data_IF_786053457680
#
_entry.id   IF_786053457680
#
_cell.length_a   1.000
_cell.length_b   1.000
_cell.length_c   1.000
_cell.angle_alpha   90.00
_cell.angle_beta   90.00
_cell.angle_gamma   90.00
#
_symmetry.space_group_name_H-M   'P 1'
#
loop_
_entity.id
_entity.type
_entity.pdbx_description
1 polymer ?
#
# COMPACT_ATOMS: atom_id res chain seq x y z
N UNK A 1 3.44 -16.30 -6.71
CA UNK A 1 4.04 -16.21 -5.40
C UNK A 1 3.95 -14.99 -4.81
N UNK A 2 4.06 -14.25 -3.59
CA UNK A 2 3.91 -13.30 -3.24
C UNK A 2 4.63 -13.12 -1.86
N UNK A 3 5.41 -11.69 -1.86
CA UNK A 3 6.68 -11.37 -1.01
C UNK A 3 6.64 -10.48 -0.58
N UNK A 4 6.51 -10.70 0.86
CA UNK A 4 6.32 -9.29 1.65
C UNK A 4 7.65 -8.07 1.90
N UNK A 5 7.58 -6.99 0.79
CA UNK A 5 9.27 -6.40 0.60
C UNK A 5 9.37 -4.82 1.14
N UNK A 6 8.28 -4.53 1.52
CA UNK A 6 7.88 -3.64 2.59
C UNK A 6 6.34 -4.19 4.39
N UNK A 7 6.69 -3.77 5.11
CA UNK A 7 5.33 -4.43 6.00
C UNK A 7 5.28 -3.23 6.44
N UNK A 8 3.83 -3.31 7.25
CA UNK A 8 2.94 -2.51 7.70
C UNK A 8 3.93 -1.32 9.29
N UNK A 9 5.24 -1.74 9.35
CA UNK A 9 5.59 -1.17 10.58
C UNK A 9 6.79 -0.55 9.88
N UNK A 10 6.60 -0.70 8.90
CA UNK A 10 7.80 0.41 7.55
C UNK A 10 9.25 -0.94 7.90
N UNK A 11 9.11 -1.75 7.69
CA UNK A 11 10.38 -2.65 7.60
C UNK A 11 11.11 -3.03 6.27
N UNK A 12 11.58 -2.67 5.55
CA UNK A 12 12.17 -3.03 4.20
C UNK A 12 13.04 -4.37 4.08
N UNK A 13 12.56 -5.31 3.58
CA UNK A 13 13.05 -6.75 3.91
C UNK A 13 14.07 -7.43 3.17
N UNK A 14 14.68 -6.60 2.24
CA UNK A 14 15.73 -6.37 1.34
C UNK A 14 16.55 -4.68 1.44
N UNK A 15 17.57 -5.21 0.56
CA UNK A 15 18.61 -4.04 1.02
C UNK A 15 18.53 -2.98 0.37
N UNK A 16 17.48 -2.03 0.63
CA UNK A 16 17.10 -1.05 -0.17
C UNK A 16 18.48 -0.01 -0.20
N UNK A 17 18.30 1.00 -1.30
CA UNK A 17 19.22 2.50 -1.08
C UNK A 17 18.27 3.47 -1.30
N UNK A 18 17.09 3.42 -0.93
CA UNK A 18 16.58 4.97 -0.79
C UNK A 18 16.63 5.54 0.77
N UNK A 19 17.39 6.93 0.43
CA UNK A 19 18.13 7.41 1.07
C UNK A 19 17.37 7.59 2.97
N UNK A 20 15.69 7.87 2.37
CA UNK A 20 14.81 8.27 3.47
C UNK A 20 14.51 6.54 4.34
N UNK A 21 14.69 5.56 3.79
CA UNK A 21 14.98 4.02 4.25
C UNK A 21 15.89 4.23 5.38
N UNK A 22 17.19 4.37 4.41
CA UNK A 22 18.18 4.00 5.25
C UNK A 22 18.65 4.77 7.01
N UNK A 23 17.86 6.29 6.60
CA UNK A 23 17.80 7.17 7.65
C UNK A 23 16.93 6.78 8.68
N UNK A 24 15.73 6.93 8.50
CA UNK A 24 14.96 5.86 9.58
C UNK A 24 15.12 4.64 10.20
N UNK A 25 16.01 3.60 9.56
CA UNK A 25 16.74 2.56 10.20
C UNK A 25 15.49 1.28 9.80
N UNK A 26 14.98 1.77 8.51
CA UNK A 26 13.90 0.66 8.06
C UNK A 26 14.27 -0.29 7.21
N UNK A 27 15.69 -0.66 6.85
CA UNK A 27 16.50 -1.53 5.84
C UNK A 27 16.64 -2.49 6.64
N UNK A 28 16.12 -3.61 6.89
CA UNK A 28 16.47 -5.09 7.76
C UNK A 28 16.65 -5.99 6.69
N UNK A 29 16.48 -5.92 5.54
CA UNK A 29 17.10 -6.53 4.30
C UNK A 29 18.51 -6.71 4.37
N UNK A 30 18.91 -7.99 3.77
CA UNK A 30 20.57 -7.74 3.41
C UNK A 30 20.70 -8.57 2.31
N UNK A 31 22.05 -8.83 1.82
CA UNK A 31 22.60 -9.66 0.47
C UNK A 31 21.62 -11.17 0.41
N UNK A 32 21.51 -11.31 1.57
CA UNK A 32 20.74 -12.89 1.83
C UNK A 32 19.65 -12.98 1.33
N UNK A 33 19.00 -11.77 1.80
CA UNK A 33 17.06 -11.74 1.61
C UNK A 33 17.29 -11.12 0.24
N UNK A 34 18.66 -10.36 -0.56
CA UNK A 34 18.35 -9.91 -2.10
C UNK A 34 18.66 -11.20 -3.00
N UNK A 35 19.52 -12.08 -2.31
CA UNK A 35 19.49 -13.08 -3.39
C UNK A 35 18.35 -14.36 -3.30
N UNK A 36 17.72 -14.23 -2.35
CA UNK A 36 16.16 -14.89 -2.31
C UNK A 36 15.36 -14.45 -2.95
N UNK A 37 15.17 -13.04 -2.94
CA UNK A 37 14.52 -12.27 -3.90
C UNK A 37 14.73 -12.67 -5.30
N UNK A 38 15.75 -12.32 -5.77
CA UNK A 38 16.10 -12.56 -7.06
C UNK A 38 16.09 -13.58 -7.67
N UNK A 39 16.57 -14.94 -6.81
CA UNK A 39 15.59 -16.43 -6.91
C UNK A 39 14.56 -16.87 -7.41
N UNK A 40 13.78 -15.82 -6.61
CA UNK A 40 12.66 -16.09 -6.79
C UNK A 40 11.57 -15.50 -7.95
N UNK A 41 11.98 -14.01 -8.02
CA UNK A 41 11.98 -13.83 -9.49
C UNK A 41 12.36 -14.06 -10.74
N UNK A 42 13.65 -14.57 -10.89
CA UNK A 42 14.44 -15.34 -11.93
C UNK A 42 13.55 -17.16 -12.08
N UNK A 43 12.75 -17.28 -11.03
CA UNK A 43 12.12 -18.43 -11.01
C UNK A 43 10.60 -18.61 -12.58
N UNK A 44 10.15 -19.99 -13.10
CA UNK A 44 8.80 -19.70 -13.74
C UNK A 44 7.60 -19.32 -12.71
N UNK A 45 7.28 -19.05 -11.94
CA UNK A 45 6.62 -18.50 -10.99
C UNK A 45 5.63 -16.64 -11.45
N UNK A 46 4.77 -16.96 -11.49
CA UNK A 46 4.52 -15.47 -11.43
C UNK A 46 4.66 -14.58 -10.03
N UNK A 47 5.09 -13.68 -9.69
CA UNK A 47 5.96 -13.28 -8.43
C UNK A 47 5.12 -11.69 -8.25
N UNK A 48 4.83 -11.74 -6.87
CA UNK A 48 4.13 -10.61 -6.61
C UNK A 48 5.18 -9.84 -5.53
N UNK A 49 5.75 -8.81 -6.02
CA UNK A 49 6.16 -7.90 -4.57
C UNK A 49 5.11 -7.05 -3.91
N UNK A 50 4.50 -7.32 -2.30
CA UNK A 50 3.88 -6.77 -1.66
C UNK A 50 4.71 -5.28 -0.74
N UNK A 51 4.06 -4.18 -1.11
CA UNK A 51 4.54 -2.53 -0.53
C UNK A 51 3.40 -2.63 0.60
N UNK A 52 3.59 -2.48 1.57
CA UNK A 52 3.04 -1.37 2.57
C UNK A 52 3.00 0.27 2.55
N UNK A 53 2.01 0.69 2.09
CA UNK A 53 2.67 2.52 1.42
C UNK A 53 2.77 3.35 2.72
N UNK A 54 1.49 3.56 2.90
CA UNK A 54 1.20 4.76 3.89
C UNK A 54 1.11 4.06 5.00
N UNK A 55 0.99 2.87 6.05
CA UNK A 55 1.52 2.66 6.92
C UNK A 55 2.66 2.44 7.41
N UNK A 56 3.67 3.08 8.19
CA UNK A 56 4.99 3.14 8.19
C UNK A 56 5.32 3.64 9.38
N UNK A 57 5.53 2.98 10.23
CA UNK A 57 5.78 4.04 11.63
C UNK A 57 7.66 4.15 11.69
N UNK A 58 7.94 3.43 10.95
CA UNK A 58 10.25 3.79 11.04
C UNK A 58 10.11 5.41 10.75
N UNK A 59 9.20 5.70 9.84
CA UNK A 59 9.37 6.75 8.71
C UNK A 59 8.75 7.75 9.22
N UNK A 60 7.63 7.61 9.61
CA UNK A 60 6.56 8.37 9.93
C UNK A 60 7.26 8.95 11.66
N UNK A 61 8.18 8.56 12.01
CA UNK A 61 8.62 8.73 13.39
C UNK A 61 9.72 9.73 13.15
N UNK A 62 10.72 9.22 12.47
CA UNK A 62 11.77 10.20 11.82
C UNK A 62 11.45 11.19 11.24
N UNK A 63 10.13 11.50 10.34
CA UNK A 63 9.93 12.40 9.11
C UNK A 63 8.40 13.02 9.71
N UNK A 64 8.52 13.47 10.86
CA UNK A 64 7.18 14.15 12.09
C UNK A 64 5.86 15.12 10.33
N UNK A 65 6.79 15.85 9.83
CA UNK A 65 6.26 16.31 8.88
C UNK A 65 5.57 15.91 7.70
N UNK A 66 5.64 14.63 7.78
CA UNK A 66 5.75 13.42 6.58
C UNK A 66 3.87 13.09 7.27
N UNK A 67 4.07 12.90 8.13
CA UNK A 67 3.12 12.05 8.82
C UNK A 67 1.82 12.61 9.67
N UNK A 68 0.96 11.67 9.58
CA UNK A 68 -0.53 12.42 10.57
C UNK A 68 -0.16 12.73 11.96
N UNK A 69 -0.31 13.83 12.23
CA UNK A 69 0.37 14.46 12.97
C UNK A 69 -1.40 14.76 14.06
N UNK A 70 -1.16 14.78 15.68
CA UNK A 70 -2.07 14.89 16.55
C UNK A 70 -1.84 16.61 16.98
N UNK A 71 -3.24 16.87 16.93
CA UNK A 71 -3.42 18.05 16.28
C UNK A 71 -3.38 18.59 18.41
N UNK A 72 -3.35 17.75 19.33
CA UNK A 72 -2.98 18.79 20.64
C UNK A 72 -1.59 18.80 20.74
N UNK A 73 -0.72 17.75 20.40
CA UNK A 73 0.71 17.43 20.83
C UNK A 73 1.83 17.96 20.00
N UNK A 74 1.25 17.75 18.87
CA UNK A 74 1.94 18.58 17.59
C UNK A 74 3.22 16.89 17.09
N UNK A 75 2.73 16.12 17.77
CA UNK A 75 3.88 14.68 17.54
C UNK A 75 2.74 13.75 16.49
N UNK A 76 3.64 12.90 16.32
CA UNK A 76 2.74 11.63 15.24
C UNK A 76 1.75 11.45 16.16
N UNK A 77 0.75 11.33 14.94
CA UNK A 77 -0.51 10.85 15.43
C UNK A 77 -0.49 8.97 15.57
N UNK A 78 -1.09 8.39 16.24
CA UNK A 78 -1.13 6.67 16.53
C UNK A 78 -2.94 6.40 16.52
N UNK A 79 -2.56 5.05 15.48
CA UNK A 79 -3.83 4.28 15.30
C UNK A 79 -3.77 3.80 17.13
N UNK A 80 -5.53 2.67 16.57
CA UNK A 80 -5.69 1.78 18.00
C UNK A 80 -4.44 0.84 18.17
N UNK A 81 -3.34 0.70 17.22
CA UNK A 81 -2.50 -0.35 17.39
C UNK A 81 -1.15 0.04 17.58
N UNK A 82 -1.24 1.63 18.13
CA UNK A 82 0.23 2.42 18.05
C UNK A 82 1.07 2.52 17.39
N UNK A 83 0.44 2.40 15.84
CA UNK A 83 1.03 2.49 14.75
C UNK A 83 0.72 3.45 13.94
N UNK A 84 1.61 4.39 13.12
CA UNK A 84 2.27 5.54 12.44
C UNK A 84 1.50 5.63 10.72
N UNK A 85 1.24 6.53 10.32
CA UNK A 85 0.75 6.66 8.92
C UNK A 85 1.65 7.57 8.50
N UNK A 86 2.06 7.72 7.06
CA UNK A 86 2.13 8.63 6.64
C UNK A 86 1.12 9.63 5.59
N UNK A 87 1.45 11.11 5.38
CA UNK A 87 0.03 11.64 5.06
C UNK A 87 0.64 12.16 3.67
N UNK A 88 0.00 11.42 2.64
CA UNK A 88 -0.13 11.50 1.30
C UNK A 88 -0.14 12.80 0.91
N UNK A 89 -0.76 14.21 1.21
CA UNK A 89 -1.08 15.43 1.13
C UNK A 89 0.40 15.96 1.04
N UNK A 90 1.72 15.60 1.80
CA UNK A 90 2.88 15.92 1.96
C UNK A 90 3.40 15.39 0.81
N UNK A 91 3.91 16.35 -0.22
CA UNK A 91 5.11 15.96 -1.21
C UNK A 91 5.87 14.74 -0.91
N UNK A 92 6.76 14.98 0.16
CA UNK A 92 7.69 14.17 0.50
C UNK A 92 7.35 12.78 1.34
N UNK A 93 6.47 12.76 1.77
CA UNK A 93 5.75 11.00 2.07
C UNK A 93 5.39 10.81 1.02
N UNK A 94 4.89 10.92 -0.31
CA UNK A 94 4.83 10.46 -1.89
C UNK A 94 5.99 10.10 -2.47
N UNK A 95 6.91 10.77 -1.83
CA UNK A 95 8.35 10.49 -3.01
C UNK A 95 8.78 9.68 -2.06
N UNK A 96 8.83 9.16 -1.22
CA UNK A 96 9.22 8.41 -0.23
C UNK A 96 8.65 7.15 -0.88
N UNK A 97 7.38 7.25 -0.91
CA UNK A 97 6.72 5.90 -0.80
C UNK A 97 6.93 5.53 -2.56
N UNK A 98 7.12 6.72 -3.19
CA UNK A 98 7.49 6.32 -4.57
C UNK A 98 8.86 5.77 -5.01
N UNK A 99 9.58 6.36 -4.30
CA UNK A 99 11.19 5.84 -4.51
C UNK A 99 11.47 4.25 -4.25
N UNK A 100 10.57 3.46 -3.29
CA UNK A 100 10.22 2.43 -2.66
C UNK A 100 10.02 1.78 -3.93
N UNK A 101 8.58 2.23 -4.16
CA UNK A 101 7.46 1.37 -5.06
C UNK A 101 8.67 1.47 -6.22
N UNK A 102 9.60 2.10 -6.92
CA UNK A 102 10.46 2.55 -7.94
C UNK A 102 11.54 1.22 -7.59
N UNK A 103 12.15 1.64 -6.82
CA UNK A 103 12.58 0.62 -5.99
C UNK A 103 12.25 -0.95 -6.41
N UNK A 104 11.12 -1.40 -5.93
CA UNK A 104 11.20 -3.12 -6.08
C UNK A 104 10.37 -2.64 -7.39
N UNK A 105 10.11 -2.38 -8.18
CA UNK A 105 9.88 -2.26 -9.61
C UNK A 105 11.11 -2.73 -10.49
N UNK A 106 12.44 -2.47 -10.27
CA UNK A 106 13.69 -2.50 -10.91
C UNK A 106 14.21 -4.05 -10.15
N UNK A 107 13.68 -4.33 -9.52
CA UNK A 107 13.86 -5.72 -9.04
C UNK A 107 13.45 -7.00 -10.15
N UNK A 108 12.34 -6.65 -11.04
CA UNK A 108 11.73 -7.75 -11.80
C UNK A 108 10.54 -8.23 -11.55
N UNK A 109 9.49 -8.11 -10.32
CA UNK A 109 8.50 -8.60 -10.41
C UNK A 109 7.59 -8.24 -11.22
N UNK A 110 6.18 -9.65 -11.30
CA UNK A 110 5.19 -9.34 -12.79
C UNK A 110 4.61 -8.82 -12.56
N UNK A 111 4.33 -8.46 -10.56
CA UNK A 111 2.98 -7.00 -10.95
C UNK A 111 3.88 -6.56 -9.45
N UNK A 112 3.68 -5.67 -8.84
CA UNK A 112 3.67 -5.20 -7.55
C UNK A 112 1.95 -4.90 -7.16
N UNK A 113 1.81 -5.12 -5.64
CA UNK A 113 0.66 -5.08 -4.65
C UNK A 113 0.88 -3.96 -3.65
N UNK A 114 -0.08 -2.72 -3.90
CA UNK A 114 0.50 -1.63 -3.09
C UNK A 114 -1.01 -2.02 -1.62
N UNK A 115 -0.51 -2.58 -0.77
CA UNK A 115 -0.72 -2.54 0.48
C UNK A 115 -1.28 -1.23 1.29
N UNK A 116 -2.41 -0.97 2.38
CA UNK A 116 -2.06 0.25 3.08
C UNK A 116 -2.25 1.27 2.24
N UNK A 117 -3.06 1.66 1.26
CA UNK A 117 -2.68 2.56 0.42
C UNK A 117 -4.41 3.40 0.67
N UNK A 118 -4.02 3.82 2.12
CA UNK A 118 -5.61 4.83 2.18
C UNK A 118 -4.80 5.47 3.78
N UNK A 119 -5.80 6.10 3.82
CA UNK A 119 -5.87 7.15 5.60
C UNK A 119 -5.72 5.86 6.56
N UNK A 120 -5.18 6.63 7.84
CA UNK A 120 -5.98 5.72 9.00
C UNK A 120 -7.54 5.45 8.97
N UNK A 121 -8.01 4.53 9.70
CA UNK A 121 -9.51 4.68 9.78
C UNK A 121 -9.93 4.05 11.31
N UNK A 122 -8.76 3.63 12.08
CA UNK A 122 -8.97 3.24 13.41
C UNK A 122 -8.46 3.92 14.23
N UNK A 123 -8.72 4.42 15.38
CA UNK A 123 -8.28 5.36 16.37
C UNK A 123 -8.87 6.62 16.87
N UNK A 124 -8.60 7.51 17.36
CA UNK A 124 -8.87 9.19 17.40
C UNK A 124 -9.10 10.01 16.74
N UNK A 125 -9.50 9.63 15.36
CA UNK A 125 -9.10 10.09 14.14
C UNK A 125 -10.02 11.42 14.10
N UNK A 126 -10.25 12.22 15.28
CA UNK A 126 -10.84 13.81 15.58
C UNK A 126 -9.77 14.65 16.29
N UNK A 127 -8.32 13.39 16.27
CA UNK A 127 -7.26 14.59 16.65
C UNK A 127 -6.46 14.37 15.57
N UNK A 128 -6.26 14.04 14.61
CA UNK A 128 -5.46 14.27 13.69
C UNK A 128 -5.83 15.89 13.04
N UNK A 129 -4.80 16.22 12.98
CA UNK A 129 -4.69 17.56 12.49
C UNK A 129 -4.78 17.88 11.08
N UNK A 130 -6.23 18.43 10.71
CA UNK A 130 -6.38 18.53 9.61
C UNK A 130 -6.60 20.05 8.89
N UNK A 131 -6.35 21.00 9.43
CA UNK A 131 -6.94 22.60 9.28
C UNK A 131 -5.59 23.15 8.49
N UNK A 132 -4.30 22.22 8.21
CA UNK A 132 -3.74 22.70 7.53
C UNK A 132 -3.54 21.73 5.72
N UNK A 133 -4.27 20.92 5.97
CA UNK A 133 -4.60 20.04 4.63
C UNK A 133 -5.12 21.57 3.03
N UNK A 134 -4.13 21.57 1.66
CA UNK A 134 -4.43 21.67 0.95
C UNK A 134 -5.63 20.80 0.21
N UNK A 135 -5.85 19.85 0.19
CA UNK A 135 -6.33 19.22 -0.42
C UNK A 135 -6.89 18.02 0.48
N UNK A 136 -7.91 17.08 -0.01
CA UNK A 136 -8.80 16.33 0.40
C UNK A 136 -8.20 14.52 0.18
N UNK A 137 -8.50 14.08 0.87
CA UNK A 137 -7.98 12.79 1.00
C UNK A 137 -8.00 11.83 0.08
N UNK A 138 -9.06 11.63 -0.35
CA UNK A 138 -9.00 11.25 -2.01
C UNK A 138 -8.00 12.55 -3.24
N UNK A 139 -7.72 13.56 -3.44
CA UNK A 139 -7.58 13.99 -4.43
C UNK A 139 -5.87 13.63 -4.25
N UNK A 140 -4.95 13.52 -2.61
CA UNK A 140 -4.38 13.16 -2.43
C UNK A 140 -3.52 11.60 -2.34
N UNK A 141 -4.38 10.25 -2.74
CA UNK A 141 -4.16 9.21 -2.88
C UNK A 141 -4.24 9.37 -4.61
N UNK A 142 -4.80 10.33 -5.00
CA UNK A 142 -5.15 10.71 -6.60
C UNK A 142 -3.52 10.82 -7.09
N UNK A 143 -3.57 12.08 -6.61
CA UNK A 143 -1.94 12.12 -6.45
C UNK A 143 -0.44 11.19 -6.47
N UNK A 144 -0.51 10.48 -4.98
CA UNK A 144 0.14 9.70 -5.03
C UNK A 144 -0.08 8.36 -6.14
N UNK A 145 -1.20 8.19 -6.54
CA UNK A 145 -1.26 6.95 -7.57
C UNK A 145 -0.40 7.46 -8.96
N UNK A 146 -0.44 8.69 -9.60
CA UNK A 146 -0.62 9.50 -10.15
C UNK A 146 1.51 9.55 -10.54
N UNK A 147 1.68 9.90 -9.33
CA UNK A 147 3.73 10.01 -8.65
C UNK A 147 3.85 8.58 -9.25
N UNK A 148 3.08 7.73 -8.93
CA UNK A 148 3.70 6.53 -8.44
C UNK A 148 3.77 5.85 -10.42
N UNK A 149 2.47 6.06 -10.89
CA UNK A 149 2.39 5.79 -12.39
C UNK A 149 3.39 6.56 -12.88
N UNK A 150 3.78 7.36 -13.14
CA UNK A 150 4.92 8.34 -13.34
C UNK A 150 6.06 7.83 -13.44
N UNK A 151 6.49 7.30 -12.07
CA UNK A 151 8.13 6.97 -12.21
C UNK A 151 7.87 5.48 -12.43
N UNK A 152 7.04 4.70 -12.47
CA UNK A 152 7.12 3.04 -13.05
C UNK A 152 7.33 3.06 -14.76
N UNK A 153 6.23 4.40 -15.07
CA UNK A 153 6.56 4.84 -16.42
C UNK A 153 8.19 4.84 -16.76
N UNK A 154 8.64 6.21 -16.24
CA UNK A 154 10.21 6.30 -16.65
C UNK A 154 11.46 4.99 -16.21
N UNK A 155 11.13 4.52 -15.42
CA UNK A 155 11.59 3.11 -14.72
C UNK A 155 11.44 2.03 -15.87
N UNK A 156 10.96 2.24 -16.72
CA UNK A 156 10.05 1.14 -18.00
C UNK A 156 9.17 0.32 -16.96
N UNK A 157 8.76 -0.29 -15.94
CA UNK A 157 8.37 -1.09 -15.57
C UNK A 157 7.35 -1.15 -16.37
N UNK A 158 6.98 -3.34 -16.77
CA UNK A 158 6.18 -3.70 -17.59
C UNK A 158 5.29 -4.44 -16.55
N UNK A 159 5.24 -4.87 -15.66
CA UNK A 159 4.72 -5.52 -14.76
C UNK A 159 3.72 -4.91 -13.76
N UNK A 160 2.43 -5.34 -13.67
CA UNK A 160 1.25 -4.74 -12.96
C UNK A 160 1.44 -4.03 -11.70
N UNK A 161 0.53 -3.31 -11.84
CA UNK A 161 0.72 -2.24 -10.29
C UNK A 161 -1.32 -2.71 -9.74
N UNK A 162 -0.90 -3.15 -8.37
CA UNK A 162 -2.03 -3.54 -7.80
C UNK A 162 -2.05 -2.81 -6.44
N UNK A 163 -3.56 -2.62 -5.84
CA UNK A 163 -3.94 -2.41 -4.85
C UNK A 163 -4.66 -3.31 -3.92
N UNK A 164 -4.55 -3.39 -2.63
CA UNK A 164 -5.37 -4.17 -1.71
C UNK A 164 -6.22 -3.19 -0.95
N UNK A 165 -7.45 -3.82 -1.02
CA UNK A 165 -8.65 -2.84 -0.23
C UNK A 165 -9.81 -4.22 0.72
N UNK A 166 -10.17 -3.82 1.94
CA UNK A 166 -10.71 -4.02 2.80
C UNK A 166 -12.30 -4.29 2.52
N UNK A 167 -12.81 -5.50 2.49
CA UNK A 167 -14.67 -5.94 1.71
C UNK A 167 -15.57 -4.87 2.34
N UNK A 168 -15.39 -4.15 3.65
CA UNK A 168 -16.43 -2.98 3.73
C UNK A 168 -16.05 -2.01 2.55
N UNK A 169 -14.94 -2.06 2.55
CA UNK A 169 -14.62 -0.57 1.40
C UNK A 169 -15.44 -0.91 0.14
N UNK A 170 -14.93 -2.44 -0.28
CA UNK A 170 -15.51 -2.68 -1.88
C UNK A 170 -16.68 -3.27 -1.76
N UNK A 171 -17.64 -2.96 -0.93
CA UNK A 171 -18.95 -3.30 -0.62
C UNK A 171 -19.84 -2.29 -0.81
N UNK A 172 -19.14 -0.86 0.29
CA UNK A 172 -19.83 0.28 0.59
C UNK A 172 -19.39 1.14 -0.69
N UNK A 173 -18.60 1.30 -1.56
CA UNK A 173 -17.95 1.41 -3.04
C UNK A 173 -16.95 2.66 -2.70
N UNK A 174 -17.05 3.26 -1.07
CA UNK A 174 -16.12 4.47 -0.60
C UNK A 174 -16.07 4.13 1.01
N UNK A 175 -15.06 5.21 1.52
CA UNK A 175 -15.12 5.22 3.29
C UNK A 175 -14.25 6.60 3.20
N UNK A 176 -15.01 7.18 3.86
CA UNK A 176 -14.54 8.89 3.97
C UNK A 176 -13.18 9.28 4.69
N UNK A 177 -12.98 8.10 5.68
CA UNK A 177 -11.85 8.11 6.53
C UNK A 177 -10.34 7.93 5.86
N UNK A 178 -10.29 7.17 4.96
CA UNK A 178 -9.91 5.86 3.91
C UNK A 178 -9.16 7.13 3.18
N UNK A 179 -10.28 8.05 2.87
CA UNK A 179 -9.89 8.80 1.14
C UNK A 179 -10.39 7.99 0.23
N UNK A 180 -10.63 6.29 -0.10
CA UNK A 180 -11.07 5.52 -1.14
C UNK A 180 -12.16 5.93 -1.55
N UNK A 181 -12.46 6.06 -3.01
CA UNK A 181 -13.66 6.25 -3.76
C UNK A 181 -12.96 4.71 -4.61
N UNK A 182 -13.75 3.78 -4.40
CA UNK A 182 -13.57 2.32 -5.67
C UNK A 182 -13.77 2.61 -6.85
N UNK A 183 -14.63 3.42 -7.30
CA UNK A 183 -14.64 3.67 -8.88
C UNK A 183 -13.44 4.31 -9.41
N UNK A 184 -12.91 5.53 -8.51
CA UNK A 184 -11.51 6.09 -9.12
C UNK A 184 -10.33 5.47 -8.70
N UNK A 185 -10.43 4.26 -7.33
CA UNK A 185 -9.45 3.89 -7.20
C UNK A 185 -9.24 2.72 -8.70
N UNK A 186 -10.07 2.36 -8.92
CA UNK A 186 -10.18 0.96 -9.74
C UNK A 186 -9.98 1.37 -11.56
N UNK A 187 -9.33 2.75 -11.55
CA UNK A 187 -9.24 3.24 -12.54
C UNK A 187 -7.55 3.50 -13.09
N UNK A 188 -6.94 3.40 -11.35
CA UNK A 188 -5.47 3.73 -11.08
C UNK A 188 -4.79 2.75 -11.34
N UNK A 189 -5.83 1.43 -10.98
CA UNK A 189 -4.63 -0.16 -10.80
C UNK A 189 -5.43 -1.13 -11.97
N UNK A 190 -4.33 -2.17 -12.13
CA UNK A 190 -4.89 -3.28 -13.11
C UNK A 190 -5.46 -4.09 -12.39
N UNK A 191 -5.35 -4.61 -11.17
CA UNK A 191 -6.27 -5.33 -9.87
C UNK A 191 -5.92 -4.81 -8.86
N UNK A 192 -7.79 -5.23 -8.63
CA UNK A 192 -7.94 -4.88 -6.73
C UNK A 192 -7.78 -6.27 -5.95
N UNK A 193 -7.01 -5.89 -4.57
CA UNK A 193 -7.20 -7.63 -4.36
C UNK A 193 -8.13 -7.20 -3.37
N UNK A 194 -9.37 -7.54 -2.72
CA UNK A 194 -10.00 -7.73 -1.57
C UNK A 194 -9.65 -8.33 -0.13
N UNK A 195 -9.20 -8.09 0.60
CA UNK A 195 -9.36 -9.15 1.96
C UNK A 195 -10.71 -9.38 2.22
N UNK A 196 -10.94 -10.46 2.34
CA UNK A 196 -12.10 -11.32 2.87
C UNK A 196 -12.31 -12.60 3.76
N UNK A 197 -13.43 -12.86 4.29
CA UNK A 197 -13.53 -14.24 4.74
C UNK A 197 -14.75 -14.75 4.39
N UNK A 198 -14.95 -16.13 4.41
CA UNK A 198 -15.37 -17.50 3.91
C UNK A 198 -17.01 -16.33 3.24
N UNK A 199 -17.75 -15.76 4.41
CA UNK A 199 -18.87 -15.72 3.97
C UNK A 199 -18.91 -14.07 3.59
N UNK A 200 -18.15 -13.23 3.12
CA UNK A 200 -18.20 -11.85 2.56
C UNK A 200 -17.51 -11.93 1.07
N UNK A 201 -16.93 -13.07 0.39
CA UNK A 201 -16.50 -13.54 -0.55
C UNK A 201 -17.82 -13.46 -1.76
N UNK A 202 -18.78 -14.25 -1.83
CA UNK A 202 -19.57 -14.02 -2.64
C UNK A 202 -20.37 -12.67 -2.85
N UNK A 203 -20.43 -11.76 -1.72
CA UNK A 203 -20.99 -10.70 -1.75
C UNK A 203 -20.18 -9.62 -2.09
N UNK A 204 -18.82 -9.71 -1.99
CA UNK A 204 -17.86 -8.89 -2.46
C UNK A 204 -17.74 -9.25 -4.04
N UNK A 205 -17.71 -10.84 -4.34
CA UNK A 205 -17.61 -10.84 -5.51
C UNK A 205 -18.61 -10.30 -6.25
N UNK A 206 -19.53 -10.11 -6.17
CA UNK A 206 -20.81 -9.49 -6.78
C UNK A 206 -21.01 -8.30 -6.72
N UNK A 207 -20.47 -7.40 -5.62
CA UNK A 207 -19.75 -5.61 -5.75
C UNK A 207 -18.74 -5.38 -6.48
N UNK A 208 -17.57 -6.25 -7.00
CA UNK A 208 -16.66 -5.84 -7.90
C UNK A 208 -16.90 -6.16 -9.10
N UNK A 209 -18.24 -6.73 -9.76
CA UNK A 209 -18.47 -6.54 -10.72
C UNK A 209 -18.95 -5.56 -11.15
N UNK A 210 -19.27 -4.18 -10.93
CA UNK A 210 -19.93 -3.07 -11.06
C UNK A 210 -18.65 -2.24 -11.48
N UNK A 211 -17.37 -2.61 -11.35
CA UNK A 211 -15.99 -2.14 -12.25
C UNK A 211 -15.38 -2.85 -13.25
N UNK A 212 -14.59 -2.11 -13.93
CA UNK A 212 -13.36 -2.86 -14.97
C UNK A 212 -12.74 -2.70 -14.59
N UNK A 213 -12.12 -4.04 -13.87
CA UNK A 213 -10.94 -4.38 -13.04
C UNK A 213 -11.00 -5.32 -12.65
N UNK A 214 -9.63 -6.21 -12.64
CA UNK A 214 -9.75 -7.87 -12.14
C UNK A 214 -9.52 -8.13 -11.13
N UNK A 215 -10.36 -8.32 -10.37
CA UNK A 215 -10.81 -8.54 -8.88
C UNK A 215 -10.12 -9.71 -8.37
N UNK A 216 -8.93 -9.92 -7.50
CA UNK A 216 -8.16 -11.16 -6.51
C UNK A 216 -8.75 -11.23 -5.38
N UNK A 217 -9.49 -11.95 -4.56
CA UNK A 217 -9.95 -12.20 -3.13
C UNK A 217 -8.09 -12.54 -2.29
N UNK A 218 -8.28 -11.71 -1.31
CA UNK A 218 -7.03 -12.38 -0.49
C UNK A 218 -7.73 -13.24 1.07
N UNK A 219 -7.39 -14.63 0.86
CA UNK A 219 -8.01 -14.96 1.96
C UNK A 219 -7.42 -15.53 2.87
N UNK A 220 -8.05 -16.65 4.16
CA UNK A 220 -7.26 -17.20 4.69
C UNK A 220 -6.34 -18.84 4.89
N UNK A 221 -7.86 -19.20 3.95
CA UNK A 221 -7.55 -20.71 3.69
C UNK A 221 -8.00 -20.86 1.63
N UNK A 222 -7.43 -21.91 1.19
CA UNK A 222 -8.13 -22.06 -0.25
C UNK A 222 -9.30 -22.45 -0.44
N UNK A 223 -9.62 -21.41 -1.49
CA UNK A 223 -11.03 -21.69 -2.00
C UNK A 223 -11.22 -22.14 -3.55
N UNK A 224 -12.56 -23.20 -3.87
CA UNK A 224 -12.16 -23.56 -5.18
C UNK A 224 -12.64 -22.41 -6.11
N UNK A 225 -12.91 -21.13 -6.24
CA UNK A 225 -12.67 -20.18 -6.56
C UNK A 225 -11.85 -19.32 -7.25
N UNK A 226 -11.59 -19.91 -8.97
CA UNK A 226 -10.59 -18.95 -9.28
C UNK A 226 -9.54 -18.38 -9.21
N UNK A 227 -8.62 -17.37 -9.10
CA UNK A 227 -7.14 -16.83 -8.44
C UNK A 227 -7.82 -15.96 -7.21
N UNK A 228 -6.37 -16.78 -6.11
CA UNK A 228 -6.99 -15.89 -4.76
C UNK A 228 -5.29 -15.87 -4.47
N UNK A 229 -5.00 -14.93 -3.34
CA UNK A 229 -4.19 -14.88 -2.73
C UNK A 229 -4.36 -15.34 -1.46
N UNK A 230 -3.99 -15.91 -0.77
CA UNK A 230 -3.79 -17.19 0.82
C UNK A 230 -2.43 -16.01 1.57
N UNK A 231 -3.22 -15.20 2.91
CA UNK A 231 -2.38 -14.65 3.83
C UNK A 231 -2.57 -15.80 5.08
N UNK A 232 -1.86 -15.38 5.69
CA UNK A 232 -1.36 -16.47 7.22
C UNK A 232 -1.18 -15.19 8.06
#
# INVERSE_FOLDING_TARGET
MAVELKDASGKIHYGSKVQGAIDCGAVAGNSTSDTAIQGLVDSDYYTIGRISTLHDSLYAYEHMTDAAVCQLTGFVWYDTNSTHWLAPEKQAARQYVTDIVTECAQMGFDELLLDDFHYPREGRMSRIKTDERTMTQQEALALLADDIHTALEQAGYKGKLSVSVDADIALAGSEANSGIVMSELTEKFDRVYVKVTADQLESVTEAMKAYDVEFVPIVTEATDSGSYLIEK
#
